data_IF_362490665093
#
_entry.id   IF_362490665093
#
_cell.length_a   1.000
_cell.length_b   1.000
_cell.length_c   1.000
_cell.angle_alpha   90.00
_cell.angle_beta   90.00
_cell.angle_gamma   90.00
#
_symmetry.space_group_name_H-M   'P 1'
#
loop_
_entity.id
_entity.type
_entity.pdbx_description
1 polymer ?
#
# COMPACT_ATOMS: atom_id res chain seq x y z
N UNK A 1 16.75 -6.66 -8.64
CA UNK A 1 16.38 -5.55 -9.11
C UNK A 1 15.60 -5.35 -11.11
N UNK A 2 16.26 -6.56 -11.54
CA UNK A 2 16.09 -6.72 -13.06
C UNK A 2 14.57 -7.10 -13.61
N UNK A 3 13.91 -8.13 -12.63
CA UNK A 3 12.81 -8.28 -13.19
C UNK A 3 11.72 -7.61 -13.39
N UNK A 4 11.29 -6.42 -12.70
CA UNK A 4 10.42 -5.47 -12.08
C UNK A 4 10.29 -4.44 -12.75
N UNK A 5 11.40 -3.87 -13.82
CA UNK A 5 11.40 -3.21 -14.46
C UNK A 5 10.69 -3.37 -16.08
N UNK A 6 11.11 -4.68 -16.10
CA UNK A 6 10.37 -5.48 -17.40
C UNK A 6 8.86 -5.82 -17.32
N UNK A 7 8.46 -5.61 -16.36
CA UNK A 7 6.98 -6.03 -16.18
C UNK A 7 5.99 -4.70 -16.63
N UNK A 8 6.92 -3.08 -16.06
CA UNK A 8 6.33 -2.41 -16.11
C UNK A 8 6.25 -2.04 -17.82
N UNK A 9 7.46 -2.31 -18.54
CA UNK A 9 7.40 -2.51 -20.09
C UNK A 9 6.11 -3.10 -20.97
N UNK A 10 5.92 -3.97 -20.16
CA UNK A 10 5.19 -5.59 -20.54
C UNK A 10 3.51 -4.78 -20.57
N UNK A 11 3.41 -3.55 -19.86
CA UNK A 11 2.31 -3.59 -20.02
C UNK A 11 0.72 -4.24 -18.96
N UNK A 12 1.48 -5.09 -18.17
CA UNK A 12 0.53 -5.61 -16.78
C UNK A 12 1.42 -4.94 -16.10
N UNK A 13 1.12 -3.71 -15.83
CA UNK A 13 1.22 -2.23 -15.28
C UNK A 13 0.61 -2.08 -13.54
N UNK A 14 -0.48 -2.44 -13.48
CA UNK A 14 -1.44 -2.43 -12.27
C UNK A 14 -1.59 -3.24 -10.99
N UNK A 15 -0.74 -4.93 -11.81
CA UNK A 15 -0.45 -5.42 -10.36
C UNK A 15 0.47 -5.36 -9.86
N UNK A 16 1.62 -5.06 -10.71
CA UNK A 16 2.82 -5.04 -10.41
C UNK A 16 3.41 -3.67 -9.91
N UNK A 17 2.69 -2.88 -10.14
CA UNK A 17 3.30 -0.99 -9.38
C UNK A 17 2.87 -1.29 -8.15
N UNK A 18 2.00 -1.08 -7.18
CA UNK A 18 1.65 -1.15 -6.43
C UNK A 18 2.73 -2.15 -5.36
N UNK A 19 3.07 -3.31 -5.78
CA UNK A 19 4.16 -4.09 -5.03
C UNK A 19 5.09 -3.30 -5.10
N UNK A 20 6.17 -3.08 -6.26
CA UNK A 20 7.16 -2.08 -6.83
C UNK A 20 6.88 -1.38 -5.66
N UNK A 21 6.04 -0.30 -5.37
CA UNK A 21 5.92 1.15 -5.33
C UNK A 21 6.16 0.85 -3.65
N UNK A 22 5.99 0.18 -3.06
CA UNK A 22 6.15 -0.27 -1.57
C UNK A 22 7.62 -0.78 -1.26
N UNK A 23 8.36 -1.24 -1.74
CA UNK A 23 9.75 -1.03 -2.02
C UNK A 23 10.29 0.22 -2.01
N UNK A 24 9.95 0.71 -2.88
CA UNK A 24 10.69 2.24 -3.95
C UNK A 24 10.56 3.41 -2.59
N UNK A 25 9.39 3.00 -1.55
CA UNK A 25 8.92 4.10 -0.44
C UNK A 25 10.28 4.19 0.25
N UNK A 26 10.89 3.16 0.99
CA UNK A 26 11.88 3.75 1.47
C UNK A 26 13.55 4.23 0.76
N UNK A 27 13.77 3.60 -0.76
CA UNK A 27 14.73 4.14 -0.96
C UNK A 27 14.54 5.33 -1.98
N UNK A 28 13.63 5.26 -3.01
CA UNK A 28 13.58 6.55 -3.87
C UNK A 28 11.86 6.66 -3.80
N UNK A 29 11.46 7.58 -2.53
CA UNK A 29 10.27 7.89 -2.25
C UNK A 29 9.36 9.09 -3.68
N UNK A 30 9.86 9.43 -4.58
CA UNK A 30 10.15 10.84 -5.65
C UNK A 30 9.36 9.13 -6.76
N UNK A 31 10.34 8.26 -6.84
CA UNK A 31 10.23 7.54 -8.40
C UNK A 31 8.67 6.85 -7.70
N UNK A 32 8.36 6.61 -6.54
CA UNK A 32 7.67 5.95 -5.54
C UNK A 32 6.00 6.43 -5.64
N UNK A 33 6.03 8.12 -5.74
CA UNK A 33 5.08 8.49 -6.06
C UNK A 33 4.51 8.94 -7.43
N UNK A 34 5.39 8.62 -8.48
CA UNK A 34 5.39 8.50 -9.79
C UNK A 34 4.18 7.24 -10.63
N UNK A 35 4.90 6.32 -9.77
CA UNK A 35 4.35 5.26 -10.10
C UNK A 35 2.93 4.80 -9.14
N UNK A 36 2.71 5.22 -8.01
CA UNK A 36 1.42 5.10 -7.67
C UNK A 36 0.90 6.24 -7.82
N UNK A 37 0.69 7.00 -9.09
CA UNK A 37 -0.21 8.26 -9.79
C UNK A 37 -0.80 7.42 -10.80
N UNK A 38 0.46 6.87 -11.60
CA UNK A 38 0.09 6.03 -12.81
C UNK A 38 -1.00 4.93 -12.48
N UNK A 39 -0.51 4.06 -10.87
CA UNK A 39 -1.60 2.81 -10.48
C UNK A 39 -3.17 3.25 -10.17
N UNK A 40 -3.27 4.96 -9.76
CA UNK A 40 -4.57 4.86 -9.35
C UNK A 40 -5.13 5.61 -10.77
N UNK A 41 -4.73 5.89 -11.63
CA UNK A 41 -5.76 5.43 -13.12
C UNK A 41 -6.34 4.22 -13.34
N UNK A 42 -5.98 3.10 -12.26
CA UNK A 42 -6.52 1.66 -12.48
C UNK A 42 -8.14 1.83 -11.22
N UNK A 43 -7.70 3.15 -10.18
CA UNK A 43 -8.61 2.70 -8.77
C UNK A 43 -8.34 1.96 -8.37
N UNK A 44 -7.12 1.23 -8.05
CA UNK A 44 -6.52 0.43 -6.68
C UNK A 44 -6.50 1.29 -5.95
N UNK A 45 -7.58 0.37 -4.82
CA UNK A 45 -6.99 1.16 -3.45
C UNK A 45 -6.14 0.88 -2.43
N UNK A 46 -5.14 -0.17 -2.84
CA UNK A 46 -3.53 -0.22 -2.69
C UNK A 46 -2.47 1.25 -2.88
N UNK A 47 -3.05 1.34 -4.47
CA UNK A 47 -2.31 2.78 -4.82
C UNK A 47 -2.83 4.02 -4.14
N UNK A 48 -3.74 4.18 -3.85
CA UNK A 48 -4.35 5.43 -2.79
C UNK A 48 -3.87 5.25 -1.26
N UNK A 49 -3.94 4.21 -0.81
CA UNK A 49 -2.84 3.81 0.45
C UNK A 49 -1.86 4.27 0.81
N UNK A 50 -0.92 3.67 -0.45
CA UNK A 50 0.52 3.57 -0.43
C UNK A 50 0.80 5.42 -0.73
N UNK A 51 0.13 5.78 -2.17
CA UNK A 51 0.50 7.56 -2.34
C UNK A 51 0.07 8.12 -0.99
N UNK A 52 -1.29 8.12 -0.45
CA UNK A 52 -1.56 8.85 0.74
C UNK A 52 -0.66 9.00 1.87
N UNK A 53 0.31 7.81 1.91
CA UNK A 53 1.39 7.77 3.24
C UNK A 53 2.34 8.47 2.37
N UNK A 54 2.98 8.36 1.28
CA UNK A 54 4.20 9.07 0.57
C UNK A 54 3.92 11.18 0.67
N UNK A 55 2.33 11.17 0.96
CA UNK A 55 2.15 12.11 0.89
C UNK A 55 1.92 13.09 2.58
N UNK A 56 1.94 12.02 3.18
CA UNK A 56 1.55 12.35 4.51
C UNK A 56 1.69 13.69 5.51
N UNK A 57 2.86 13.55 4.86
CA UNK A 57 3.95 14.70 5.09
C UNK A 57 3.86 15.98 4.52
N UNK A 58 3.91 15.86 2.93
CA UNK A 58 4.15 16.79 1.91
C UNK A 58 2.65 17.63 1.81
N UNK A 59 2.18 16.59 1.65
CA UNK A 59 0.72 17.14 1.19
C UNK A 59 -0.27 16.19 2.04
N UNK A 60 -0.60 16.67 3.20
CA UNK A 60 -1.66 16.51 4.38
C UNK A 60 -3.01 16.00 4.02
N UNK A 61 -3.29 17.08 2.96
CA UNK A 61 -4.97 17.51 2.93
C UNK A 61 -5.17 16.54 1.69
N UNK A 62 -4.05 16.22 0.40
CA UNK A 62 -4.20 15.36 -0.47
C UNK A 62 -4.26 13.75 -0.26
N UNK A 63 -3.30 13.36 0.75
CA UNK A 63 -3.25 12.19 1.32
C UNK A 63 -4.43 11.59 2.54
N UNK A 64 -5.20 13.00 3.26
CA UNK A 64 -6.30 12.72 3.41
C UNK A 64 -7.74 12.59 2.97
N UNK A 65 -7.37 12.99 1.63
CA UNK A 65 -8.29 12.63 0.21
C UNK A 65 -8.23 10.93 -0.05
N UNK A 66 -7.03 11.06 -0.24
CA UNK A 66 -7.12 9.56 -0.63
C UNK A 66 -6.99 8.63 0.23
N UNK A 67 -7.09 8.69 1.21
CA UNK A 67 -7.48 7.76 2.45
C UNK A 67 -9.19 7.58 2.83
N UNK A 68 -9.75 8.79 2.65
CA UNK A 68 -10.97 8.74 2.66
C UNK A 68 -11.69 7.66 1.74
N UNK A 69 -10.97 8.10 0.09
CA UNK A 69 -11.65 7.46 -0.64
C UNK A 69 -11.22 5.89 -0.80
N UNK A 70 -10.07 5.85 -0.36
CA UNK A 70 -9.50 4.10 -0.24
C UNK A 70 -10.82 3.31 0.95
N UNK A 71 -10.69 4.30 1.65
CA UNK A 71 -11.54 3.32 3.09
C UNK A 71 -13.16 3.72 2.66
N UNK A 72 -13.47 3.92 1.08
CA UNK A 72 -14.99 3.44 0.48
C UNK A 72 -15.03 2.69 -0.03
N UNK A 73 -13.98 1.46 -0.64
CA UNK A 73 -13.34 0.64 -1.26
C UNK A 73 -14.41 -0.54 -0.43
N UNK A 74 -14.61 -1.49 -0.98
CA UNK A 74 -15.15 -2.70 -0.38
C UNK A 74 -13.98 -3.52 -0.06
N UNK A 75 -13.01 -3.61 -1.02
CA UNK A 75 -11.49 -4.38 -0.71
C UNK A 75 -10.75 -4.24 0.37
N UNK A 76 -10.99 -2.55 1.15
CA UNK A 76 -9.87 -1.87 1.98
C UNK A 76 -9.60 -3.06 3.10
N UNK A 77 -10.10 -3.41 3.61
CA UNK A 77 -9.59 -4.80 4.66
C UNK A 77 -8.47 -5.74 3.99
N UNK A 78 -8.63 -6.25 2.79
CA UNK A 78 -7.83 -6.95 2.32
C UNK A 78 -6.50 -6.33 1.79
N UNK A 79 -6.45 -4.82 1.01
CA UNK A 79 -5.59 -4.09 0.64
C UNK A 79 -4.75 -3.47 1.84
N UNK A 80 -5.55 -3.09 2.71
CA UNK A 80 -4.97 -2.96 4.62
C UNK A 80 -3.75 -4.19 4.70
N UNK A 81 -3.92 -5.35 4.75
CA UNK A 81 -3.92 -6.65 4.77
C UNK A 81 -2.39 -6.61 4.32
N UNK A 82 -2.63 -6.71 2.61
CA UNK A 82 -1.76 -6.45 1.33
C UNK A 82 -0.63 -5.89 1.92
N UNK A 83 -0.54 -4.62 2.03
CA UNK A 83 0.48 -3.80 2.03
C UNK A 83 0.75 -3.78 3.72
N UNK A 84 0.33 -4.31 4.87
CA UNK A 84 0.90 -4.47 5.78
C UNK A 84 1.70 -5.93 5.93
N UNK A 85 1.37 -7.19 5.38
CA UNK A 85 2.31 -8.20 4.75
C UNK A 85 3.37 -7.02 4.15
N UNK A 86 3.42 -6.69 3.66
CA UNK A 86 4.96 -6.10 2.55
C UNK A 86 5.65 -5.39 3.25
N UNK A 87 5.24 -4.81 4.38
CA UNK A 87 5.71 -3.64 5.16
C UNK A 87 6.55 -4.60 6.72
N UNK A 88 5.78 -6.13 6.83
CA UNK A 88 6.77 -6.41 7.92
C UNK A 88 8.17 -6.49 8.15
N UNK A 89 8.76 -6.63 7.37
CA UNK A 89 10.26 -6.92 7.03
C UNK A 89 10.31 -5.95 7.05
N UNK A 90 10.26 -5.01 6.41
CA UNK A 90 11.03 -3.45 5.90
C UNK A 90 10.47 -2.47 7.37
N UNK A 91 9.26 -2.36 7.76
CA UNK A 91 9.02 -1.40 8.86
C UNK A 91 7.88 -1.99 10.26
N UNK A 92 7.95 -3.11 10.28
CA UNK A 92 7.45 -3.70 11.12
C UNK A 92 6.35 -2.59 11.94
N UNK A 93 6.82 -1.60 12.73
CA UNK A 93 5.70 -0.64 13.13
C UNK A 93 4.65 -0.71 12.32
N UNK A 94 4.82 -0.21 11.12
CA UNK A 94 3.90 0.17 10.37
C UNK A 94 2.97 -1.02 10.15
N UNK A 95 3.37 -1.99 9.89
CA UNK A 95 2.62 -3.51 9.41
C UNK A 95 2.07 -3.67 10.17
N UNK A 96 2.40 -3.23 11.91
CA UNK A 96 1.25 -3.90 12.98
C UNK A 96 -0.08 -2.96 13.04
N UNK A 97 0.48 -1.48 12.81
CA UNK A 97 -0.73 -0.45 12.74
C UNK A 97 -1.29 -1.24 11.24
N UNK A 98 -1.06 -1.57 10.32
CA UNK A 98 -1.94 -1.77 9.47
C UNK A 98 -2.78 -2.67 9.22
N UNK A 99 -2.07 -3.88 10.25
CA UNK A 99 -2.77 -5.19 10.31
C UNK A 99 -3.95 -4.79 11.32
N UNK A 100 -3.61 -3.87 12.23
CA UNK A 100 -4.54 -3.10 13.35
C UNK A 100 -5.90 -2.73 12.89
N UNK A 101 -5.76 -1.68 11.72
CA UNK A 101 -6.43 -1.19 10.89
C UNK A 101 -7.34 -2.32 9.94
N UNK A 102 -6.65 -2.92 9.12
CA UNK A 102 -7.62 -3.93 8.58
C UNK A 102 -8.46 -4.86 9.60
N UNK A 103 -8.10 -5.28 10.46
CA UNK A 103 -8.42 -6.41 11.57
C UNK A 103 -9.77 -5.22 12.24
N UNK A 104 -9.77 -4.02 12.23
CA UNK A 104 -10.66 -3.04 12.62
C UNK A 104 -12.20 -3.09 11.41
N UNK A 105 -11.81 -3.02 10.12
CA UNK A 105 -12.60 -2.84 9.06
C UNK A 105 -12.89 -4.55 8.86
N UNK A 106 -12.34 -5.68 9.13
CA UNK A 106 -13.08 -6.61 9.04
C UNK A 106 -12.08 -7.71 8.39
N UNK A 107 -10.86 -7.71 8.40
CA UNK A 107 -10.03 -8.34 7.53
C UNK A 107 -10.00 -9.54 8.35
N UNK A 108 -10.23 -10.95 8.52
CA UNK A 108 -9.76 -12.31 8.64
C UNK A 108 -8.53 -12.23 8.81
N UNK A 109 -7.82 -12.04 7.46
CA UNK A 109 -6.28 -12.60 7.43
C UNK A 109 -5.51 -11.61 8.53
N UNK A 110 -5.81 -10.14 8.23
CA UNK A 110 -5.09 -9.16 9.44
C UNK A 110 -5.23 -9.84 11.27
N UNK A 111 -6.12 -10.40 11.42
CA UNK A 111 -6.49 -10.98 12.65
C UNK A 111 -5.51 -12.36 13.25
N UNK A 112 -5.38 -12.93 11.95
CA UNK A 112 -4.27 -14.06 11.96
C UNK A 112 -2.96 -13.71 11.91
N UNK A 113 -2.77 -12.24 10.88
CA UNK A 113 -1.50 -12.13 11.05
C UNK A 113 -0.97 -11.35 12.06
N UNK A 114 -1.80 -10.70 12.92
CA UNK A 114 -1.39 -10.22 13.95
C UNK A 114 -0.81 -11.34 15.59
N UNK A 115 -1.55 -12.20 15.54
CA UNK A 115 -1.68 -13.16 16.24
C UNK A 115 -0.38 -14.37 15.85
N UNK A 116 -0.10 -14.21 14.62
CA UNK A 116 1.09 -14.86 14.11
C UNK A 116 2.04 -14.26 14.20
N UNK A 117 2.74 -12.81 14.27
CA UNK A 117 3.75 -11.73 14.15
C UNK A 117 3.76 -11.05 15.34
N UNK A 118 2.98 -10.63 15.86
CA UNK A 118 3.05 -9.61 16.70
C UNK A 118 1.79 -10.05 18.15
N UNK A 119 2.01 -11.19 18.73
CA UNK A 119 1.38 -11.62 19.83
C UNK A 119 2.58 -12.19 20.60
#
# INVERSE_FOLDING_TARGET
MQFFEIAIDAGDESACTCNLVTILFKDDPVRAIELYELALKDDQTEAKLGLGWLLEHDDPKRSKELFNDAYSSSDIGESLWFIAEYLRDIDPRQSKKLFTRAKKVGSRKARYSLNRWFD
#
